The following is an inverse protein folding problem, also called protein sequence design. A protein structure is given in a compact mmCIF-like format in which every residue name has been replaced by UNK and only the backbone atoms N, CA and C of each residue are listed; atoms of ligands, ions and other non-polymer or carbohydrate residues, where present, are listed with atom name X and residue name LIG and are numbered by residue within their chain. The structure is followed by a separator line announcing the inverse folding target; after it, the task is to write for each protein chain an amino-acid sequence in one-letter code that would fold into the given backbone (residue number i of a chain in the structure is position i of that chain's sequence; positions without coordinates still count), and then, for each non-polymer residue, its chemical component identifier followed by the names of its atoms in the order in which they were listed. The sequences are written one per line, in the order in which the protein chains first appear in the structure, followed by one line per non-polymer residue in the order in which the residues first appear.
data_IF_669935525863
#
_entry.id   IF_669935525863
#
_cell.length_a   1.000
_cell.length_b   1.000
_cell.length_c   1.000
_cell.angle_alpha   90.00
_cell.angle_beta   90.00
_cell.angle_gamma   90.00
#
_symmetry.space_group_name_H-M   'P 1'
#
loop_
_entity.id
_entity.type
_entity.pdbx_description
1 polymer ?
#
# COMPACT_ATOMS: atom_id res chain seq x y z
N UNK A 1 -45.46 27.23 -35.00
CA UNK A 1 -44.39 27.03 -33.56
C UNK A 1 -43.57 25.72 -34.13
N UNK A 2 -41.99 25.94 -34.27
CA UNK A 2 -40.88 25.36 -33.62
C UNK A 2 -40.99 25.23 -31.98
N UNK A 3 -39.99 24.67 -31.61
CA UNK A 3 -38.58 23.77 -31.84
C UNK A 3 -38.52 22.55 -31.42
N UNK A 4 -37.53 21.55 -30.96
CA UNK A 4 -35.91 22.10 -31.27
C UNK A 4 -35.31 20.49 -31.55
N UNK A 5 -34.41 20.53 -32.14
CA UNK A 5 -32.78 20.25 -32.31
C UNK A 5 -33.24 18.98 -31.12
N UNK A 6 -32.80 17.79 -31.17
CA UNK A 6 -32.04 16.53 -30.28
C UNK A 6 -30.73 16.50 -31.30
N UNK A 7 -29.44 16.61 -30.42
CA UNK A 7 -28.52 16.41 -30.98
C UNK A 7 -28.08 14.82 -31.43
N UNK A 8 -26.81 14.88 -32.13
CA UNK A 8 -26.44 13.90 -33.12
C UNK A 8 -25.80 12.71 -31.58
N UNK A 9 -26.47 11.20 -31.21
CA UNK A 9 -25.70 10.62 -30.51
C UNK A 9 -24.29 10.29 -31.32
N UNK A 10 -22.99 10.62 -31.32
CA UNK A 10 -22.28 10.97 -32.35
C UNK A 10 -21.83 9.07 -31.40
N UNK A 11 -22.15 8.04 -32.18
CA UNK A 11 -21.80 6.63 -32.15
C UNK A 11 -19.89 6.86 -32.04
N UNK A 12 -19.42 7.45 -31.26
CA UNK A 12 -17.84 6.97 -31.35
C UNK A 12 -17.26 5.60 -31.62
N UNK A 13 -17.37 5.52 -33.37
CA UNK A 13 -16.89 4.43 -33.71
C UNK A 13 -15.31 3.91 -33.87
N UNK A 14 -15.60 3.53 -32.58
CA UNK A 14 -13.68 2.78 -32.21
C UNK A 14 -13.45 1.81 -33.77
N UNK A 15 -12.27 1.88 -33.84
CA UNK A 15 -11.77 0.99 -34.88
C UNK A 15 -11.25 -0.29 -34.06
N UNK A 16 -11.84 -1.33 -34.72
CA UNK A 16 -11.62 -3.04 -34.19
C UNK A 16 -10.12 -3.58 -33.60
N UNK A 17 -9.21 -2.49 -33.91
CA UNK A 17 -7.90 -2.57 -33.34
C UNK A 17 -7.71 -1.90 -32.10
N UNK A 18 -8.37 -0.71 -31.75
CA UNK A 18 -8.75 0.08 -30.44
C UNK A 18 -9.53 -0.81 -30.08
N UNK A 19 -10.58 -1.28 -30.55
CA UNK A 19 -11.25 -2.26 -29.15
C UNK A 19 -10.52 -3.12 -28.28
N UNK A 20 -9.90 -3.90 -29.19
CA UNK A 20 -9.03 -4.92 -28.29
C UNK A 20 -8.09 -4.68 -27.66
N UNK A 21 -7.42 -3.74 -28.35
CA UNK A 21 -6.40 -2.70 -26.77
C UNK A 21 -7.36 -2.60 -26.02
N UNK A 22 -8.44 -1.89 -25.98
CA UNK A 22 -8.94 -1.20 -24.83
C UNK A 22 -9.31 -2.62 -23.75
N UNK A 23 -9.65 -3.32 -23.90
CA UNK A 23 -10.05 -4.41 -23.20
C UNK A 23 -8.92 -4.87 -22.12
N UNK A 24 -7.46 -5.27 -22.65
CA UNK A 24 -6.32 -5.51 -21.42
C UNK A 24 -6.26 -4.37 -20.25
N UNK A 25 -6.35 -3.08 -21.14
CA UNK A 25 -6.38 -2.00 -20.23
C UNK A 25 -7.36 -1.43 -19.43
N UNK A 26 -8.82 -1.86 -19.57
CA UNK A 26 -9.61 -1.70 -18.51
C UNK A 26 -9.50 -3.22 -17.56
N UNK A 27 -9.40 -4.51 -18.10
CA UNK A 27 -8.72 -5.46 -17.42
C UNK A 27 -8.38 -4.93 -16.22
N UNK A 28 -6.52 -4.27 -16.20
CA UNK A 28 -5.66 -4.12 -15.26
C UNK A 28 -6.63 -2.68 -14.47
N UNK A 29 -6.84 -1.81 -14.42
CA UNK A 29 -7.75 -1.15 -13.84
C UNK A 29 -8.87 -1.44 -12.82
N UNK A 30 -9.03 -2.66 -13.10
CA UNK A 30 -10.21 -3.52 -11.91
C UNK A 30 -9.24 -4.36 -11.46
N UNK A 31 -7.48 -4.14 -11.58
CA UNK A 31 -7.33 -6.01 -10.99
C UNK A 31 -6.48 -4.83 -9.52
N UNK A 32 -6.43 -3.67 -9.96
CA UNK A 32 -5.44 -2.69 -8.62
C UNK A 32 -6.26 -2.74 -7.19
N UNK A 33 -7.47 -2.92 -6.96
CA UNK A 33 -8.05 -2.58 -5.87
C UNK A 33 -7.74 -4.11 -5.05
N UNK A 34 -8.06 -5.01 -5.85
CA UNK A 34 -7.83 -6.13 -5.13
C UNK A 34 -6.39 -6.29 -3.96
N UNK A 35 -5.76 -5.50 -4.02
CA UNK A 35 -4.96 -5.50 -3.12
C UNK A 35 -4.72 -4.67 -1.93
N UNK A 36 -6.05 -4.60 -1.49
CA UNK A 36 -6.27 -3.88 -0.38
C UNK A 36 -5.68 -4.66 1.29
N UNK A 37 -4.83 -3.50 2.13
CA UNK A 37 -4.43 -3.62 3.21
C UNK A 37 -5.12 -4.04 4.26
N UNK A 38 -4.58 -4.69 5.66
CA UNK A 38 -5.55 -4.46 6.39
C UNK A 38 -5.84 -3.19 7.13
N UNK A 39 -7.12 -2.93 7.56
CA UNK A 39 -7.51 -2.15 7.54
C UNK A 39 -6.63 -1.09 9.32
N UNK A 40 -6.84 -0.15 9.26
CA UNK A 40 -5.69 0.49 10.48
C UNK A 40 -5.85 -0.04 11.95
N UNK A 41 -6.84 -0.17 12.11
CA UNK A 41 -7.04 -0.98 13.69
C UNK A 41 -6.61 -2.45 13.50
N UNK A 42 -6.94 -3.60 12.48
CA UNK A 42 -5.98 -4.15 12.40
C UNK A 42 -4.76 -4.41 12.86
N UNK A 43 -3.94 -3.54 12.11
CA UNK A 43 -2.51 -3.92 12.41
C UNK A 43 -2.01 -3.54 14.14
N UNK A 44 -2.94 -3.22 15.04
CA UNK A 44 -2.16 -3.51 16.35
C UNK A 44 -2.15 -4.37 16.49
N UNK A 45 -2.84 -6.11 15.67
CA UNK A 45 -2.07 -7.48 15.72
C UNK A 45 -1.10 -7.91 15.83
N UNK A 46 -0.36 -7.34 14.69
CA UNK A 46 1.29 -7.43 14.57
C UNK A 46 2.14 -6.80 15.12
N UNK A 47 1.21 -5.99 16.34
CA UNK A 47 2.32 -5.24 17.52
C UNK A 47 2.51 -6.71 18.36
N UNK A 48 1.53 -8.00 18.55
CA UNK A 48 1.67 -8.61 19.59
C UNK A 48 3.07 -9.48 19.86
N UNK A 49 3.15 -9.37 20.89
CA UNK A 49 4.66 -10.10 21.07
C UNK A 49 4.55 -11.62 20.82
N UNK A 50 4.01 -12.64 20.52
CA UNK A 50 4.01 -13.64 19.87
C UNK A 50 4.05 -13.59 17.91
N UNK A 51 3.87 -12.00 17.78
CA UNK A 51 4.39 -12.01 16.48
C UNK A 51 5.67 -11.57 16.00
N UNK A 52 6.36 -10.77 17.18
CA UNK A 52 7.80 -10.21 16.96
C UNK A 52 8.55 -11.46 16.51
N UNK A 53 9.49 -11.01 15.42
CA UNK A 53 10.92 -11.93 14.70
C UNK A 53 11.76 -12.19 15.65
N UNK A 54 12.09 -11.61 17.01
CA UNK A 54 13.08 -11.49 17.76
C UNK A 54 12.46 -12.08 19.22
N UNK A 55 13.35 -13.79 18.94
CA UNK A 55 12.96 -14.47 20.34
C UNK A 55 13.41 -13.87 21.68
N UNK A 56 14.29 -12.82 22.15
CA UNK A 56 14.30 -12.72 23.77
C UNK A 56 14.72 -10.91 23.70
N UNK A 57 13.43 -10.54 23.93
CA UNK A 57 13.87 -9.07 24.22
C UNK A 57 14.79 -7.95 24.99
N UNK A 58 15.37 -8.93 26.30
CA UNK A 58 16.09 -8.78 26.97
C UNK A 58 17.66 -8.78 25.97
N UNK A 59 18.05 -9.55 25.07
CA UNK A 59 19.29 -9.77 24.31
C UNK A 59 18.90 -8.82 23.23
N UNK A 60 17.77 -8.28 22.88
CA UNK A 60 17.53 -7.27 21.76
C UNK A 60 17.42 -6.12 22.00
N UNK A 61 17.25 -5.59 23.19
CA UNK A 61 17.47 -4.81 24.56
C UNK A 61 19.31 -4.54 24.74
N UNK A 62 19.91 -5.09 24.83
CA UNK A 62 21.23 -5.13 24.81
C UNK A 62 22.13 -4.97 23.72
N UNK A 63 21.47 -5.63 22.80
CA UNK A 63 21.97 -5.26 21.57
C UNK A 63 21.91 -3.67 20.65
N UNK A 64 20.24 -3.38 20.95
CA UNK A 64 19.90 -2.16 20.72
C UNK A 64 20.76 -1.05 21.22
N UNK A 65 21.51 -1.07 22.51
CA UNK A 65 22.13 -0.38 23.26
C UNK A 65 23.59 -0.19 22.49
N UNK A 66 24.08 -1.65 22.17
CA UNK A 66 25.58 -1.21 21.56
C UNK A 66 25.48 -1.06 20.35
N UNK A 67 24.05 -1.33 19.48
CA UNK A 67 24.19 -0.61 17.94
C UNK A 67 24.02 1.24 18.20
N UNK A 68 23.57 1.44 19.01
CA UNK A 68 22.95 2.94 19.30
C UNK A 68 24.42 3.52 19.45
N UNK A 69 24.95 3.06 20.31
CA UNK A 69 26.23 3.58 20.56
C UNK A 69 27.38 3.43 19.49
N UNK A 70 27.90 2.35 18.49
CA UNK A 70 28.19 2.70 17.64
C UNK A 70 27.86 2.73 16.21
N UNK A 71 26.71 2.80 16.08
CA UNK A 71 26.11 3.47 14.44
C UNK A 71 24.58 4.10 14.96
N UNK A 72 24.33 5.02 16.00
CA UNK A 72 23.23 5.23 15.94
C UNK A 72 22.81 6.30 15.02
N UNK A 73 23.42 6.87 13.92
CA UNK A 73 23.03 7.55 12.93
C UNK A 73 22.66 6.87 11.97
N UNK A 74 22.42 5.63 11.77
CA UNK A 74 21.71 4.58 10.89
C UNK A 74 20.55 3.67 11.64
N UNK A 75 20.26 4.34 12.51
CA UNK A 75 19.10 4.23 13.20
C UNK A 75 19.40 2.49 14.11
N UNK A 76 18.81 2.23 15.43
CA UNK A 76 18.83 1.03 15.84
C UNK A 76 18.19 -0.38 15.26
N UNK A 77 18.13 -1.24 16.08
CA UNK A 77 17.67 -2.64 15.88
C UNK A 77 15.82 -2.31 15.92
N UNK A 78 15.62 -2.60 14.50
CA UNK A 78 14.01 -2.08 14.21
C UNK A 78 13.82 -0.82 13.49
N UNK A 79 14.82 -0.21 13.45
CA UNK A 79 14.85 1.10 12.42
C UNK A 79 14.08 0.95 10.88
N UNK A 80 13.70 -0.13 10.27
CA UNK A 80 12.91 -0.23 9.19
C UNK A 80 12.00 -0.92 9.21
N UNK A 81 10.85 -0.78 10.61
CA UNK A 81 9.59 -1.15 10.45
C UNK A 81 9.04 -0.04 10.71
N UNK A 82 9.68 1.35 10.27
CA UNK A 82 8.69 2.72 11.07
C UNK A 82 9.31 3.82 11.77
N UNK A 83 10.29 4.11 11.29
CA UNK A 83 10.97 5.49 12.03
C UNK A 83 10.19 6.29 12.56
N UNK A 84 9.06 6.12 13.14
CA UNK A 84 8.26 7.11 13.92
C UNK A 84 8.44 6.72 15.93
N UNK A 85 7.94 8.28 16.45
CA UNK A 85 7.29 7.53 18.01
C UNK A 85 6.65 6.51 18.16
N UNK A 86 7.20 5.47 18.75
CA UNK A 86 6.11 4.04 18.57
C UNK A 86 4.62 4.46 18.97
N UNK A 87 4.26 5.39 18.88
CA UNK A 87 2.59 5.50 18.98
C UNK A 87 1.85 4.86 18.46
N UNK A 88 1.38 3.39 18.67
CA UNK A 88 0.09 3.41 18.15
C UNK A 88 -0.72 2.97 19.49
#
# INVERSE_FOLDING_TARGET
MSPSKLRPTSRLRFPPKAALALVPLLASLVAVPACRGPEFFEKQDLGRAVMRFEDDPTETHVQQKVFYATEGAAGGIGSSGGGGCGCN
#
